data_IF_759700571220
#
_entry.id   IF_759700571220
#
_cell.length_a   1.000
_cell.length_b   1.000
_cell.length_c   1.000
_cell.angle_alpha   90.00
_cell.angle_beta   90.00
_cell.angle_gamma   90.00
#
_symmetry.space_group_name_H-M   'P 1'
#
loop_
_entity.id
_entity.type
_entity.pdbx_description
1 polymer ?
#
# COMPACT_ATOMS: atom_id res chain seq x y z
N UNK A 1 -2.08 4.63 -7.43
CA UNK A 1 -0.83 3.69 -7.45
C UNK A 1 -0.35 2.47 -7.67
N UNK A 2 -0.29 1.70 -6.81
CA UNK A 2 -0.21 -0.25 -6.41
C UNK A 2 -0.78 -0.65 -7.49
N UNK A 3 -1.95 -0.58 -8.26
CA UNK A 3 -1.85 -0.69 -9.39
C UNK A 3 -1.78 -0.68 -10.68
N UNK A 4 -1.35 0.74 -11.12
CA UNK A 4 -0.67 0.94 -12.23
C UNK A 4 0.60 0.49 -11.94
N UNK A 5 1.46 0.48 -11.00
CA UNK A 5 2.50 -0.14 -10.96
C UNK A 5 2.32 -1.68 -11.30
N UNK A 6 1.36 -2.21 -11.04
CA UNK A 6 1.14 -3.83 -11.65
C UNK A 6 0.90 -3.90 -12.92
N UNK A 7 0.11 -2.80 -13.33
CA UNK A 7 -0.25 -2.56 -14.66
C UNK A 7 0.66 -2.64 -15.77
N UNK A 8 1.59 -1.61 -15.57
CA UNK A 8 2.35 -0.89 -16.61
C UNK A 8 3.66 -1.45 -16.18
N UNK A 9 3.89 -2.34 -15.18
CA UNK A 9 5.60 -2.91 -15.20
C UNK A 9 5.14 -3.58 -15.91
N UNK A 10 6.31 -4.38 -17.06
CA UNK A 10 6.34 -5.00 -17.61
C UNK A 10 7.27 -6.59 -16.94
N UNK A 11 8.54 -6.47 -16.67
CA UNK A 11 9.27 -6.98 -16.48
C UNK A 11 9.54 -6.87 -14.68
N UNK A 12 10.00 -8.49 -14.89
CA UNK A 12 10.27 -8.87 -13.02
C UNK A 12 9.60 -8.14 -11.93
N UNK A 13 8.03 -8.15 -12.08
CA UNK A 13 6.84 -8.04 -11.27
C UNK A 13 6.39 -9.42 -10.75
N UNK A 14 6.04 -9.87 -11.69
CA UNK A 14 5.88 -11.17 -11.86
C UNK A 14 6.08 -12.58 -12.20
N UNK A 15 6.08 -13.29 -10.99
CA UNK A 15 6.80 -14.53 -11.36
C UNK A 15 5.67 -16.15 -11.82
N UNK A 16 4.68 -16.35 -11.36
CA UNK A 16 3.77 -17.23 -11.44
C UNK A 16 2.41 -16.40 -11.94
N UNK A 17 1.62 -17.51 -12.23
CA UNK A 17 0.29 -17.14 -12.67
C UNK A 17 -0.47 -16.46 -10.59
N UNK A 18 -0.12 -17.66 -9.91
CA UNK A 18 -0.69 -17.51 -8.40
C UNK A 18 -0.40 -16.11 -7.74
N UNK A 19 1.30 -15.69 -8.11
CA UNK A 19 1.81 -14.62 -7.82
C UNK A 19 0.84 -13.64 -8.22
N UNK A 20 0.79 -13.73 -9.46
CA UNK A 20 -0.13 -12.31 -10.44
C UNK A 20 -1.68 -12.24 -9.44
N UNK A 21 -2.08 -13.38 -9.02
CA UNK A 21 -3.59 -13.61 -8.62
C UNK A 21 -3.49 -12.69 -7.37
N UNK A 22 -2.43 -13.17 -6.35
CA UNK A 22 -1.78 -12.41 -5.32
C UNK A 22 -1.92 -10.82 -5.40
N UNK A 23 -1.49 -10.66 -5.88
CA UNK A 23 -0.83 -9.35 -6.63
C UNK A 23 -1.87 -8.27 -6.52
N UNK A 24 -2.89 -8.73 -7.56
CA UNK A 24 -3.88 -8.31 -7.66
C UNK A 24 -5.28 -8.11 -6.93
N UNK A 25 -4.99 -9.25 -6.24
CA UNK A 25 -6.21 -9.34 -4.84
C UNK A 25 -5.74 -8.01 -3.96
N UNK A 26 -4.56 -8.37 -3.47
CA UNK A 26 -3.97 -7.31 -2.47
C UNK A 26 -4.50 -6.09 -2.86
N UNK A 27 -3.62 -5.86 -3.89
CA UNK A 27 -4.04 -4.26 -4.84
C UNK A 27 -5.84 -3.79 -5.05
N UNK A 28 -6.61 -4.86 -5.41
CA UNK A 28 -7.42 -4.14 -5.44
C UNK A 28 -8.16 -4.07 -3.70
N UNK A 29 -8.08 -5.24 -3.33
CA UNK A 29 -8.49 -4.55 -1.71
C UNK A 29 -7.97 -3.81 -0.81
N UNK A 30 -6.65 -3.26 -1.14
CA UNK A 30 -6.10 -2.25 -0.31
C UNK A 30 -6.70 -0.79 -1.41
N UNK A 31 -6.84 -0.81 -2.16
CA UNK A 31 -7.64 0.24 -3.25
C UNK A 31 -9.04 0.56 -2.56
N UNK A 32 -10.11 -0.82 -2.40
CA UNK A 32 -11.79 -0.41 -1.60
C UNK A 32 -10.63 -0.15 -0.21
N UNK A 33 -10.27 -0.20 0.50
CA UNK A 33 -9.92 0.23 1.79
C UNK A 33 -9.58 2.08 1.78
N UNK A 34 -9.27 2.55 0.75
CA UNK A 34 -8.49 3.61 0.58
C UNK A 34 -9.91 4.44 -0.14
N UNK A 35 -10.98 3.80 -1.30
CA UNK A 35 -11.71 4.28 -1.40
C UNK A 35 -13.47 4.32 -0.61
N UNK A 36 -12.83 3.57 0.48
CA UNK A 36 -14.14 3.77 1.96
C UNK A 36 -13.35 4.04 3.05
N UNK A 37 -12.06 5.24 2.81
CA UNK A 37 -11.43 5.53 3.81
C UNK A 37 -11.04 5.00 4.91
N UNK A 38 -10.82 3.61 5.17
CA UNK A 38 -10.89 2.55 6.47
C UNK A 38 -9.62 2.38 6.43
N UNK A 39 -8.40 2.75 5.94
CA UNK A 39 -7.21 3.08 6.03
C UNK A 39 -6.99 3.72 7.02
N UNK A 40 -7.47 4.93 7.52
CA UNK A 40 -7.47 5.27 8.66
C UNK A 40 -7.49 4.72 10.33
N UNK A 41 -8.04 3.30 10.03
CA UNK A 41 -9.15 2.50 11.18
C UNK A 41 -7.38 2.37 11.93
N UNK A 42 -6.14 2.33 11.37
CA UNK A 42 -5.23 1.89 12.06
C UNK A 42 -4.84 3.10 12.82
N UNK A 43 -4.46 3.20 14.32
CA UNK A 43 -4.22 4.09 15.54
C UNK A 43 -5.36 4.00 17.04
N UNK A 44 -4.87 4.93 17.74
CA UNK A 44 -5.30 5.35 18.67
C UNK A 44 -7.16 5.49 18.48
N UNK A 45 -8.22 5.11 18.94
CA UNK A 45 -9.30 5.48 18.85
C UNK A 45 -9.41 7.03 19.53
N UNK A 46 -9.02 7.76 20.14
CA UNK A 46 -8.98 9.22 20.53
C UNK A 46 -8.07 10.17 19.40
N UNK A 47 -7.58 9.70 18.40
CA UNK A 47 -6.81 10.40 17.73
C UNK A 47 -7.60 11.71 16.69
N UNK A 48 -8.40 12.35 17.10
CA UNK A 48 -9.14 13.44 16.76
C UNK A 48 -8.36 14.67 15.82
N UNK A 49 -6.68 14.67 16.19
CA UNK A 49 -6.11 15.56 15.71
C UNK A 49 -5.60 14.74 13.94
N UNK A 50 -5.57 13.48 13.86
CA UNK A 50 -4.96 12.40 13.36
C UNK A 50 -5.39 12.57 11.58
N UNK A 51 -6.52 13.16 11.46
CA UNK A 51 -7.66 13.55 9.98
C UNK A 51 -6.86 14.17 9.36
N UNK A 52 -5.70 15.07 9.78
CA UNK A 52 -4.81 15.89 8.95
C UNK A 52 -3.32 14.72 8.35
N UNK A 53 -4.12 13.77 7.81
CA UNK A 53 -2.51 12.56 7.00
C UNK A 53 -1.85 13.07 6.63
N UNK A 54 -0.99 14.23 6.80
CA UNK A 54 0.22 14.71 6.62
C UNK A 54 1.12 14.56 8.06
N UNK A 55 0.76 14.12 9.00
CA UNK A 55 2.06 14.24 10.21
C UNK A 55 1.77 13.09 10.87
N UNK A 56 1.35 12.04 10.04
CA UNK A 56 1.43 10.58 10.73
C UNK A 56 2.85 9.84 10.93
N UNK A 57 3.64 10.01 9.47
CA UNK A 57 4.79 9.73 10.02
C UNK A 57 5.94 10.19 11.29
N UNK A 58 5.78 11.26 11.61
CA UNK A 58 6.36 11.53 12.23
C UNK A 58 6.63 10.86 13.52
N UNK A 59 5.15 10.37 13.86
CA UNK A 59 4.60 9.47 14.79
C UNK A 59 4.83 7.81 14.64
N UNK A 60 5.65 7.61 13.93
CA UNK A 60 6.11 5.84 13.34
C UNK A 60 7.20 5.66 13.94
N UNK A 61 7.41 4.75 14.32
CA UNK A 61 8.92 4.73 14.83
C UNK A 61 10.24 4.56 13.27
N UNK A 62 11.21 4.98 13.77
CA UNK A 62 12.20 5.28 12.64
C UNK A 62 12.50 4.55 11.55
N UNK A 63 12.36 4.03 10.62
CA UNK A 63 12.48 2.84 9.82
C UNK A 63 13.83 2.42 9.38
N UNK A 64 14.85 2.98 9.64
CA UNK A 64 16.61 3.52 9.41
C UNK A 64 17.08 2.30 10.85
N UNK A 65 16.27 2.04 11.41
CA UNK A 65 17.10 1.77 12.97
C UNK A 65 18.00 -0.03 12.53
N UNK A 66 17.45 -0.48 11.49
CA UNK A 66 18.11 -1.56 10.86
C UNK A 66 19.45 -1.42 9.88
N UNK A 67 19.52 -0.34 9.51
CA UNK A 67 20.35 0.35 8.43
C UNK A 67 20.16 -0.54 7.03
N UNK A 68 18.78 -0.90 6.67
CA UNK A 68 18.24 -2.13 5.84
C UNK A 68 17.15 -1.92 5.65
N UNK A 69 16.47 -2.28 4.38
CA UNK A 69 14.88 -2.17 3.90
C UNK A 69 14.21 -3.47 4.41
N UNK A 70 13.01 -3.77 4.68
CA UNK A 70 12.56 -4.87 4.50
C UNK A 70 12.58 -6.05 3.68
N UNK A 71 13.14 -5.27 2.59
CA UNK A 71 12.59 -6.15 1.68
C UNK A 71 13.88 -6.49 0.87
N UNK A 72 15.26 -6.08 1.16
CA UNK A 72 16.71 -6.51 1.09
C UNK A 72 16.99 -7.46 2.17
N UNK A 73 15.40 -7.87 3.23
CA UNK A 73 17.12 -9.03 4.13
C UNK A 73 16.63 -10.23 3.61
N UNK A 74 17.52 -10.99 4.21
CA UNK A 74 17.88 -12.32 3.96
C UNK A 74 18.17 -13.53 5.18
N UNK A 75 17.28 -14.81 4.73
CA UNK A 75 16.84 -14.96 4.16
C UNK A 75 15.22 -14.66 3.82
N UNK A 76 14.86 -14.56 4.75
CA UNK A 76 13.01 -14.90 4.71
C UNK A 76 12.78 -12.84 4.23
N UNK A 77 13.39 -12.29 4.22
CA UNK A 77 12.18 -10.83 3.30
C UNK A 77 11.69 -10.25 4.75
N UNK A 78 10.87 -10.00 4.86
CA UNK A 78 10.29 -8.75 5.59
C UNK A 78 9.77 -9.01 6.85
N UNK A 79 9.18 -10.58 6.54
CA UNK A 79 9.19 -11.12 8.62
C UNK A 79 10.55 -10.97 9.13
N UNK A 80 11.53 -11.67 8.40
CA UNK A 80 12.66 -11.45 9.44
C UNK A 80 13.26 -10.00 9.68
N UNK A 81 13.06 -9.36 8.88
CA UNK A 81 13.00 -7.71 9.20
C UNK A 81 12.29 -7.10 10.12
N UNK A 82 11.25 -7.87 9.92
CA UNK A 82 9.96 -7.39 10.89
C UNK A 82 10.69 -8.04 12.70
N UNK A 83 10.94 -8.72 12.80
CA UNK A 83 11.51 -9.63 13.94
C UNK A 83 12.56 -8.90 14.63
N UNK A 84 13.97 -8.96 13.70
CA UNK A 84 14.68 -7.90 14.01
C UNK A 84 14.43 -6.43 14.29
N UNK A 85 14.10 -6.14 13.40
CA UNK A 85 13.47 -4.09 13.93
C UNK A 85 12.62 -4.15 15.43
N UNK A 86 11.78 -5.16 15.56
CA UNK A 86 10.89 -5.11 16.82
C UNK A 86 12.10 -5.54 17.95
N UNK A 87 13.03 -6.06 17.82
CA UNK A 87 14.19 -5.97 18.89
C UNK A 87 14.85 -4.73 19.15
N UNK A 88 15.25 -4.09 18.17
CA UNK A 88 15.17 -2.63 18.13
C UNK A 88 14.45 -1.46 18.43
N UNK A 89 13.66 -1.46 17.92
CA UNK A 89 12.90 -0.75 18.34
C UNK A 89 12.52 -1.01 19.72
N UNK A 90 12.22 -1.71 20.62
CA UNK A 90 12.24 -2.09 21.85
C UNK A 90 13.25 -1.48 22.66
N UNK A 91 14.59 -1.55 22.61
CA UNK A 91 15.88 -0.64 22.87
C UNK A 91 15.70 0.74 22.76
N UNK A 92 15.00 1.39 21.20
CA UNK A 92 14.90 2.50 21.05
C UNK A 92 13.70 3.41 21.72
N UNK A 93 13.07 2.63 22.10
CA UNK A 93 11.51 3.12 23.26
C UNK A 93 11.72 2.94 24.29
N UNK A 94 12.22 2.05 24.75
CA UNK A 94 13.40 2.64 25.76
C UNK A 94 13.56 3.66 26.38
N UNK A 95 15.05 3.78 25.58
CA UNK A 95 16.11 4.94 25.63
C UNK A 95 14.80 6.01 25.41
N UNK A 96 13.92 6.35 24.42
CA UNK A 96 13.08 7.53 24.43
C UNK A 96 12.03 7.79 25.44
N UNK A 97 11.49 6.67 26.12
CA UNK A 97 10.90 6.80 27.44
C UNK A 97 11.29 7.31 28.31
N UNK A 98 12.60 6.84 29.15
CA UNK A 98 13.86 7.74 29.74
C UNK A 98 13.44 9.35 29.31
N UNK A 99 13.75 9.50 28.33
CA UNK A 99 14.19 10.98 27.80
C UNK A 99 12.64 11.90 27.85
N UNK A 100 11.57 11.17 27.57
CA UNK A 100 10.54 12.02 27.83
C UNK A 100 9.73 12.15 29.51
N UNK A 101 10.43 11.36 30.12
CA UNK A 101 10.52 11.64 31.43
C UNK A 101 10.23 13.11 31.84
N UNK A 102 9.00 13.35 32.53
CA UNK A 102 8.87 15.01 32.79
C UNK A 102 8.01 16.21 32.14
N UNK A 103 8.38 15.66 30.90
CA UNK A 103 8.03 16.57 29.58
C UNK A 103 6.74 16.51 29.15
N UNK A 104 5.95 17.74 28.45
CA UNK A 104 4.81 17.94 28.54
C UNK A 104 4.44 17.80 27.01
N UNK A 105 3.92 16.97 26.62
CA UNK A 105 3.20 17.17 25.12
C UNK A 105 1.65 17.42 24.88
N UNK A 106 1.78 17.78 23.37
CA UNK A 106 0.46 18.30 23.24
C UNK A 106 -0.73 17.78 23.36
N UNK A 107 -1.14 16.20 23.44
CA UNK A 107 -1.71 15.26 23.63
C UNK A 107 -1.75 14.54 24.31
N UNK A 108 -1.28 15.04 25.25
CA UNK A 108 -0.57 14.23 26.61
C UNK A 108 -0.07 12.92 26.35
N UNK A 109 0.21 12.49 24.95
CA UNK A 109 0.69 11.34 24.78
C UNK A 109 2.38 11.24 24.01
N UNK A 110 3.00 10.35 24.76
CA UNK A 110 4.90 10.53 24.40
C UNK A 110 4.76 10.32 23.19
N UNK A 111 5.54 10.47 22.30
CA UNK A 111 6.18 10.09 21.55
C UNK A 111 6.32 8.62 21.18
N UNK A 112 7.26 8.19 22.46
CA UNK A 112 7.74 6.75 22.18
C UNK A 112 6.30 6.07 22.36
N UNK A 113 4.91 6.65 22.96
CA UNK A 113 3.77 5.64 23.10
C UNK A 113 2.99 5.83 21.39
N UNK A 114 3.21 6.56 20.71
CA UNK A 114 2.76 6.75 19.32
C UNK A 114 3.49 5.84 18.43
N UNK A 115 4.84 5.74 18.93
CA UNK A 115 5.51 4.82 17.92
C UNK A 115 5.57 3.14 18.18
N UNK A 116 5.01 2.57 19.54
CA UNK A 116 4.99 1.27 20.15
C UNK A 116 3.37 0.91 19.15
N UNK A 117 2.47 2.06 19.39
CA UNK A 117 1.11 1.90 19.22
C UNK A 117 1.08 1.45 17.63
N UNK A 118 1.81 2.56 16.50
CA UNK A 118 2.01 2.46 15.16
C UNK A 118 2.45 1.00 14.65
N UNK A 119 3.52 0.80 15.60
CA UNK A 119 4.31 -0.79 15.07
C UNK A 119 3.29 -2.09 15.50
N UNK A 120 2.16 -2.31 16.40
CA UNK A 120 1.75 -2.88 17.33
C UNK A 120 -0.33 -3.00 16.71
N UNK A 121 -0.32 -2.05 15.86
CA UNK A 121 -1.86 -1.85 15.24
C UNK A 121 -1.49 -1.96 13.47
N UNK A 122 -0.24 -1.57 13.53
CA UNK A 122 0.15 -1.86 11.83
C UNK A 122 0.02 -0.21 10.93
N UNK A 123 0.04 0.28 11.55
CA UNK A 123 -0.22 1.89 10.68
C UNK A 123 1.24 1.78 10.27
N UNK A 124 2.08 1.63 11.07
CA UNK A 124 3.61 1.97 9.87
C UNK A 124 3.64 1.22 9.18
N UNK A 125 3.14 0.01 8.98
CA UNK A 125 3.22 -1.27 8.29
C UNK A 125 2.46 -0.98 7.00
N UNK A 126 1.00 0.14 6.95
CA UNK A 126 0.50 0.88 6.44
C UNK A 126 0.90 2.04 5.38
N UNK A 127 1.82 3.05 6.44
CA UNK A 127 2.65 3.80 6.17
C UNK A 127 3.31 3.44 5.06
N UNK A 128 4.42 2.15 4.57
CA UNK A 128 5.23 2.15 4.41
C UNK A 128 4.94 1.52 2.93
N UNK A 129 3.72 0.16 3.16
CA UNK A 129 3.05 -0.19 1.57
C UNK A 129 2.39 1.31 1.00
N UNK A 130 1.99 2.19 1.12
CA UNK A 130 1.39 3.68 0.95
C UNK A 130 2.59 4.18 0.13
N UNK A 131 3.67 4.33 0.47
CA UNK A 131 5.21 4.36 -0.43
C UNK A 131 5.77 3.50 -1.06
N UNK A 132 6.03 2.27 -0.53
CA UNK A 132 6.79 1.51 -1.26
C UNK A 132 6.31 0.30 -1.92
N UNK A 133 6.32 0.25 -3.82
CA UNK A 133 5.31 -0.63 -4.17
C UNK A 133 5.71 -2.10 -4.31
N UNK A 134 7.39 -1.77 -4.75
CA UNK A 134 8.07 -3.76 -4.51
C UNK A 134 7.95 -4.51 -3.42
N UNK A 135 7.57 -4.22 -2.20
CA UNK A 135 7.40 -4.80 -0.78
C UNK A 135 6.10 -4.80 -0.38
N UNK A 136 5.09 -4.35 -1.43
CA UNK A 136 3.51 -4.16 -1.03
C UNK A 136 2.87 -5.70 -0.74
N UNK A 137 3.16 -6.74 -1.71
CA UNK A 137 2.39 -7.44 -1.35
C UNK A 137 3.14 -8.36 0.01
N UNK A 138 4.52 -8.60 -0.11
CA UNK A 138 4.62 -9.37 1.55
C UNK A 138 4.17 -8.31 2.33
N UNK A 139 4.28 -6.71 2.66
CA UNK A 139 3.30 -5.91 3.62
C UNK A 139 2.33 -6.33 3.51
N UNK A 140 1.56 -6.65 2.33
CA UNK A 140 -0.09 -6.33 2.20
C UNK A 140 -0.54 -8.31 3.01
N UNK A 141 -0.06 -9.17 2.67
CA UNK A 141 -0.40 -10.66 2.84
C UNK A 141 0.18 -10.91 4.97
N UNK A 142 0.95 -10.11 5.06
CA UNK A 142 1.72 -10.64 6.58
C UNK A 142 1.35 -9.67 7.50
N UNK A 143 0.88 -8.43 7.39
CA UNK A 143 0.83 -6.98 8.87
C UNK A 143 -0.57 -6.77 8.08
N UNK A 144 -1.08 -6.13 7.21
CA UNK A 144 -1.98 -5.93 7.15
C UNK A 144 -3.62 -6.56 6.47
N UNK A 145 -3.64 -7.80 5.70
CA UNK A 145 -4.37 -8.55 5.11
C UNK A 145 -5.37 -8.62 6.31
N UNK A 146 -5.04 -9.38 7.25
CA UNK A 146 -5.56 -10.16 8.72
C UNK A 146 -6.50 -9.25 9.50
N UNK A 147 -5.62 -7.91 9.80
CA UNK A 147 -6.26 -6.74 10.61
C UNK A 147 -7.56 -5.90 9.88
N UNK A 148 -7.80 -6.46 8.74
CA UNK A 148 -8.85 -5.51 7.94
C UNK A 148 -9.94 -6.56 7.21
N UNK A 149 -9.23 -7.74 7.59
CA UNK A 149 -9.90 -8.77 6.50
C UNK A 149 -10.79 -10.07 7.61
N UNK A 150 -9.73 -9.91 8.86
CA UNK A 150 -9.95 -11.05 9.57
C UNK A 150 -8.84 -12.05 9.86
N UNK A 151 -8.86 -13.09 10.47
CA UNK A 151 -8.18 -14.41 10.33
C UNK A 151 -8.53 -15.35 9.52
N UNK A 152 -7.16 -15.75 8.72
CA UNK A 152 -7.23 -16.77 7.35
C UNK A 152 -7.43 -18.20 8.55
N UNK A 153 -7.43 -19.25 7.61
CA UNK A 153 -7.28 -20.34 7.73
C UNK A 153 -5.50 -20.57 7.86
N UNK A 154 -5.23 -21.23 9.09
CA UNK A 154 -4.17 -21.92 9.35
C UNK A 154 -3.31 -22.84 8.37
N UNK A 155 -1.54 -22.14 7.86
CA UNK A 155 -1.15 -23.07 7.15
C UNK A 155 -1.45 -22.89 5.23
N UNK A 156 -1.96 -22.06 4.98
CA UNK A 156 -2.69 -21.14 3.71
C UNK A 156 -0.80 -21.21 3.29
N UNK A 157 -0.65 -21.81 1.83
CA UNK A 157 0.66 -21.13 1.50
C UNK A 157 0.56 -20.04 0.75
N UNK A 158 1.81 -19.11 0.70
CA UNK A 158 1.41 -18.00 0.17
C UNK A 158 1.30 -17.43 -0.90
N UNK A 159 1.55 -18.55 -2.35
CA UNK A 159 0.91 -18.69 -3.51
C UNK A 159 -0.48 -18.75 -3.80
N UNK A 160 -1.29 -18.77 -2.36
CA UNK A 160 -2.84 -19.49 -2.67
C UNK A 160 -3.14 -18.38 -1.26
N UNK A 161 -2.69 -17.23 -0.85
CA UNK A 161 -3.26 -16.07 -0.12
C UNK A 161 -4.35 -16.14 -0.88
N UNK A 162 -4.38 -15.21 -2.19
CA UNK A 162 -5.66 -14.84 -2.90
C UNK A 162 -6.83 -15.19 -2.47
N UNK A 163 -6.77 -16.55 -2.78
CA UNK A 163 -7.56 -17.66 -2.73
C UNK A 163 -8.51 -17.18 -1.51
N UNK A 164 -8.22 -17.11 -0.18
CA UNK A 164 -9.00 -16.00 0.97
C UNK A 164 -9.53 -15.27 0.81
N UNK A 165 -9.44 -15.08 -0.07
CA UNK A 165 -10.26 -13.26 0.16
C UNK A 165 -10.85 -12.56 -0.94
N UNK A 166 -10.98 -14.31 -2.05
CA UNK A 166 -11.67 -13.69 -3.49
C UNK A 166 -12.82 -13.36 -3.75
N UNK A 167 -13.90 -14.00 -2.35
CA UNK A 167 -14.85 -13.85 -2.13
C UNK A 167 -14.83 -12.00 -1.88
N UNK A 168 -14.33 -11.44 -1.45
CA UNK A 168 -14.21 -10.41 -1.21
C UNK A 168 -14.30 -9.16 -2.64
N UNK A 169 -13.95 -9.83 -3.41
CA UNK A 169 -14.03 -8.92 -4.53
C UNK A 169 -15.54 -8.82 -5.58
N UNK A 170 -15.69 -7.34 -6.19
CA UNK A 170 -16.83 -7.18 -6.43
C UNK A 170 -16.89 -8.61 -8.05
N UNK A 171 -18.06 -8.78 -8.43
CA UNK A 171 -17.57 -9.83 -9.63
C UNK A 171 -16.63 -9.12 -10.97
N UNK A 172 -17.19 -7.53 -11.14
CA UNK A 172 -16.33 -7.04 -12.74
C UNK A 172 -14.97 -7.23 -12.33
N UNK A 173 -14.46 -6.95 -10.50
CA UNK A 173 -12.88 -7.35 -10.49
C UNK A 173 -12.80 -8.91 -10.65
N UNK A 174 -13.27 -9.73 -10.00
CA UNK A 174 -13.19 -11.21 -10.24
C UNK A 174 -13.12 -11.42 -11.16
N UNK A 175 -14.18 -10.99 -12.27
CA UNK A 175 -14.04 -11.44 -14.14
C UNK A 175 -12.99 -11.02 -14.97
N UNK A 176 -12.28 -9.67 -14.41
CA UNK A 176 -11.16 -8.89 -14.85
C UNK A 176 -9.95 -9.55 -14.75
N UNK A 177 -9.89 -10.27 -13.57
CA UNK A 177 -8.60 -10.98 -12.88
C UNK A 177 -7.97 -11.91 -13.68
N UNK A 178 -8.72 -12.81 -14.80
CA UNK A 178 -7.82 -14.07 -15.26
C UNK A 178 -7.19 -13.07 -16.61
N UNK A 179 -8.02 -12.44 -17.55
CA UNK A 179 -7.97 -12.08 -18.72
C UNK A 179 -6.65 -10.90 -18.30
N UNK A 180 -6.83 -9.99 -16.88
CA UNK A 180 -5.11 -9.54 -16.38
C UNK A 180 -4.55 -9.90 -16.47
N UNK A 181 -4.51 -11.50 -15.33
CA UNK A 181 -3.32 -12.73 -15.51
C UNK A 181 -2.70 -13.47 -16.70
N UNK A 182 -3.64 -13.53 -17.47
CA UNK A 182 -2.94 -13.91 -18.66
C UNK A 182 -2.25 -13.00 -19.55
N UNK A 183 -2.57 -12.01 -19.50
CA UNK A 183 -1.91 -10.94 -20.30
C UNK A 183 -0.51 -10.68 -19.74
N UNK A 184 -0.75 -10.53 -18.09
CA UNK A 184 0.66 -10.66 -17.50
C UNK A 184 2.01 -11.40 -17.23
N UNK A 185 1.06 -12.83 -17.91
CA UNK A 185 2.07 -13.45 -18.05
C UNK A 185 2.56 -13.81 -20.22
N UNK A 186 1.86 -12.99 -20.77
CA UNK A 186 2.39 -12.87 -21.77
C UNK A 186 3.98 -12.04 -22.15
N UNK A 187 3.37 -10.42 -21.18
CA UNK A 187 4.12 -9.34 -21.08
C UNK A 187 5.55 -10.08 -20.55
N UNK A 188 5.46 -10.50 -19.65
CA UNK A 188 6.73 -11.46 -19.21
C UNK A 188 7.81 -11.90 -19.55
N UNK A 189 7.22 -12.59 -20.45
CA UNK A 189 7.99 -13.52 -21.52
C UNK A 189 8.51 -12.59 -22.25
N UNK A 190 8.23 -11.48 -22.89
CA UNK A 190 9.06 -10.33 -23.93
C UNK A 190 9.48 -9.43 -22.43
N UNK A 191 10.82 -9.88 -22.40
CA UNK A 191 11.44 -8.65 -21.57
C UNK A 191 12.02 -7.28 -22.33
N UNK A 192 11.10 -6.27 -21.99
CA UNK A 192 11.14 -5.20 -23.26
C UNK A 192 10.69 -4.01 -22.11
N UNK A 193 11.45 -2.89 -22.48
CA UNK A 193 11.01 -1.48 -21.99
C UNK A 193 10.02 -1.12 -23.11
N UNK A 194 8.56 -0.90 -22.05
CA UNK A 194 7.21 -0.04 -22.51
C UNK A 194 7.23 1.25 -22.58
N UNK A 195 7.28 2.10 -23.76
CA UNK A 195 6.87 3.63 -23.72
C UNK A 195 5.80 3.55 -24.21
N UNK A 196 4.27 4.09 -23.00
CA UNK A 196 3.28 4.16 -23.35
C UNK A 196 3.17 5.57 -23.52
N UNK A 197 2.25 5.42 -24.50
CA UNK A 197 1.60 6.30 -24.98
C UNK A 197 0.27 6.86 -24.11
N UNK A 198 -0.06 8.13 -24.01
CA UNK A 198 -1.27 8.84 -22.71
C UNK A 198 -2.20 8.47 -22.73
N UNK A 199 -2.58 8.37 -24.44
CA UNK A 199 -3.95 7.51 -24.57
C UNK A 199 -4.58 6.08 -24.04
N UNK A 200 -3.57 5.01 -24.64
CA UNK A 200 -3.12 4.17 -24.41
C UNK A 200 -3.43 3.74 -22.58
N UNK A 201 -2.27 4.50 -21.88
CA UNK A 201 -2.12 4.35 -20.75
C UNK A 201 -3.67 4.26 -20.13
N UNK A 202 -4.31 5.58 -20.03
CA UNK A 202 -5.60 6.35 -19.36
C UNK A 202 -6.64 5.00 -19.65
N UNK A 203 -6.76 4.43 -21.39
CA UNK A 203 -7.79 3.35 -21.45
C UNK A 203 -7.35 2.26 -20.20
N UNK A 204 -6.02 1.59 -20.73
CA UNK A 204 -5.49 0.26 -19.95
C UNK A 204 -6.41 0.69 -18.64
N UNK A 205 -5.45 1.73 -17.78
CA UNK A 205 -6.24 2.07 -16.20
C UNK A 205 -7.35 1.95 -15.89
N UNK A 206 -8.10 2.71 -16.99
CA UNK A 206 -9.94 3.20 -16.59
C UNK A 206 -10.52 1.43 -16.78
N UNK A 207 -10.02 0.45 -17.99
CA UNK A 207 -10.76 -0.72 -17.81
C UNK A 207 -9.88 -1.49 -16.32
N UNK A 208 -8.90 -1.93 -16.37
CA UNK A 208 -8.50 -2.27 -15.03
C UNK A 208 -9.16 -1.63 -13.24
N UNK A 209 -9.79 -0.17 -14.23
CA UNK A 209 -10.46 0.31 -12.59
C UNK A 209 -12.37 0.09 -12.15
N UNK A 210 -12.69 -0.20 -13.55
CA UNK A 210 -13.84 0.11 -14.09
C UNK A 210 -14.44 -0.93 -15.00
N UNK A 211 -13.98 -2.33 -15.54
CA UNK A 211 -14.15 -3.49 -16.61
C UNK A 211 -14.31 -2.41 -17.80
N UNK A 212 -14.28 -3.22 -18.91
CA UNK A 212 -14.16 -2.93 -20.08
C UNK A 212 -15.54 -1.95 -20.54
N UNK A 213 -15.00 -0.80 -21.08
CA UNK A 213 -16.18 0.72 -21.31
C UNK A 213 -17.23 -0.38 -22.71
N UNK A 214 -18.09 -0.57 -22.41
CA UNK A 214 -19.09 -0.34 -23.72
C UNK A 214 -19.81 0.82 -24.99
N UNK A 215 -19.38 1.69 -24.02
CA UNK A 215 -18.95 2.95 -24.38
C UNK A 215 -17.94 3.72 -24.82
N UNK A 216 -17.93 4.58 -25.96
CA UNK A 216 -16.58 5.50 -26.16
C UNK A 216 -16.83 6.56 -24.92
N UNK A 217 -15.15 6.00 -24.54
CA UNK A 217 -15.04 7.35 -23.49
C UNK A 217 -15.13 8.58 -23.96
N UNK A 218 -16.91 9.23 -23.72
CA UNK A 218 -16.61 10.91 -23.00
C UNK A 218 -15.90 10.29 -21.35
N UNK A 219 -14.98 11.22 -21.23
CA UNK A 219 -14.08 11.76 -20.19
C UNK A 219 -15.27 12.23 -18.68
N UNK A 220 -15.49 11.50 -18.04
CA UNK A 220 -15.88 11.77 -16.69
C UNK A 220 -15.93 13.38 -16.26
N UNK A 221 -16.64 14.27 -16.28
CA UNK A 221 -16.69 15.93 -16.11
C UNK A 221 -16.14 16.02 -14.52
N UNK A 222 -14.54 15.56 -14.62
CA UNK A 222 -13.91 16.08 -13.29
C UNK A 222 -13.73 17.71 -13.45
N UNK A 223 -14.82 18.57 -12.34
CA UNK A 223 -14.93 19.65 -11.93
C UNK A 223 -13.56 20.41 -12.73
N UNK A 224 -13.88 21.31 -13.69
CA UNK A 224 -12.95 22.69 -14.51
C UNK A 224 -13.22 22.92 -12.71
N UNK A 225 -11.82 22.98 -11.87
CA UNK A 225 -11.99 24.61 -11.22
C UNK A 225 -10.98 25.32 -12.52
N UNK A 226 -11.85 26.34 -12.08
CA UNK A 226 -11.61 27.81 -13.53
C UNK A 226 -10.30 28.21 -12.95
N UNK A 227 -9.56 27.86 -14.13
CA UNK A 227 -8.35 28.68 -14.38
C UNK A 227 -9.01 30.38 -15.22
N UNK A 228 -9.60 31.11 -14.49
CA UNK A 228 -9.77 32.51 -15.00
C UNK A 228 -8.75 33.51 -14.63
N UNK A 229 -7.88 34.29 -14.84
CA UNK A 229 -6.90 35.61 -14.66
C UNK A 229 -5.97 34.29 -14.29
N UNK A 230 -5.04 35.25 -15.88
CA UNK A 230 -4.65 36.08 -16.23
C UNK A 230 -3.63 36.57 -15.49
N UNK A 231 -2.25 37.41 -16.50
CA UNK A 231 -1.09 37.74 -15.47
C UNK A 231 -0.45 37.27 -15.09
N UNK A 232 0.77 36.74 -16.47
CA UNK A 232 2.44 36.96 -17.00
C UNK A 232 3.12 37.72 -15.23
N UNK A 233 4.11 37.03 -15.07
CA UNK A 233 5.62 37.46 -13.93
C UNK A 233 5.08 37.54 -12.79
N UNK A 234 6.06 37.15 -12.40
CA UNK A 234 7.74 37.67 -11.94
C UNK A 234 8.47 36.65 -11.52
N UNK A 235 9.92 36.56 -12.16
CA UNK A 235 11.31 36.67 -11.77
C UNK A 235 11.31 35.73 -10.38
N UNK A 236 12.97 35.67 -10.13
CA UNK A 236 14.11 34.93 -9.99
C UNK A 236 13.49 34.36 -8.01
#
# INVERSE_FOLDING_TARGET
MHLAQLLFQHNDLVSSEDDCRNKYVARQLFRRLAKQGRLSTLGFAQDNWSAAVTKKFVLDPPWWLLFETPEMRRPSGVDEWSKAYGLQLETWLKAMEEQEKGAAFLDGIPLSAHMRESWETGRFWLNYAARKSWAFDAVFWNFLDQRFFGARHSGVPDEELWKTRLDLLSREEQQAMEPFVTRKMEESRERILVEWEPAEARRRLSELLFGPSTYELTPPVFYTMVLDQGTMELEW
#
